data_IF_272857095086
#
_entry.id   IF_272857095086
#
_cell.length_a   1.000
_cell.length_b   1.000
_cell.length_c   1.000
_cell.angle_alpha   90.00
_cell.angle_beta   90.00
_cell.angle_gamma   90.00
#
_symmetry.space_group_name_H-M   'P 1'
#
loop_
_entity.id
_entity.type
_entity.pdbx_description
1 polymer ?
#
# COMPACT_ATOMS: atom_id res chain seq x y z
N UNK A 1 2.92 17.56 -16.92
CA UNK A 1 2.65 17.12 -15.50
C UNK A 1 1.49 16.34 -15.19
N UNK A 2 0.49 16.91 -15.61
CA UNK A 2 -0.84 16.11 -15.70
C UNK A 2 -1.39 14.97 -16.15
N UNK A 3 -0.21 14.49 -16.84
CA UNK A 3 -0.65 13.23 -18.00
C UNK A 3 -1.43 11.73 -17.10
N UNK A 4 -1.41 12.08 -15.61
CA UNK A 4 -1.71 11.01 -14.98
C UNK A 4 -2.66 11.49 -14.29
N UNK A 5 -2.94 12.76 -14.18
CA UNK A 5 -4.19 13.06 -12.71
C UNK A 5 -5.40 12.74 -13.54
N UNK A 6 -6.01 11.61 -12.87
CA UNK A 6 -7.14 10.82 -12.67
C UNK A 6 -7.44 9.60 -14.03
N UNK A 7 -6.27 9.56 -14.43
CA UNK A 7 -6.54 8.66 -15.70
C UNK A 7 -6.14 7.48 -15.53
N UNK A 8 -7.68 6.45 -14.83
CA UNK A 8 -7.59 4.87 -14.68
C UNK A 8 -7.09 4.19 -15.19
N UNK A 9 -7.07 4.09 -16.63
CA UNK A 9 -6.52 3.19 -17.57
C UNK A 9 -4.75 3.05 -16.79
N UNK A 10 -4.10 4.28 -16.70
CA UNK A 10 -2.73 4.16 -16.15
C UNK A 10 -2.66 4.17 -15.30
N UNK A 11 -3.41 4.00 -14.05
CA UNK A 11 -3.18 3.85 -12.74
C UNK A 11 -3.51 2.51 -12.65
N UNK A 12 -3.78 1.83 -13.46
CA UNK A 12 -4.64 0.07 -13.33
C UNK A 12 -3.23 -0.23 -13.38
N UNK A 13 -1.73 0.22 -14.28
CA UNK A 13 -0.71 -0.50 -14.73
C UNK A 13 0.08 -0.39 -13.18
N UNK A 14 0.16 0.48 -12.12
CA UNK A 14 0.62 1.00 -11.23
C UNK A 14 0.39 0.27 -10.08
N UNK A 15 1.38 -0.03 -9.24
CA UNK A 15 1.48 -0.61 -8.14
C UNK A 15 2.26 0.30 -6.83
N UNK A 16 1.92 0.74 -5.89
CA UNK A 16 2.79 1.20 -4.43
C UNK A 16 3.13 0.30 -3.89
N UNK A 17 4.81 -0.18 -3.94
CA UNK A 17 5.25 -0.80 -2.56
C UNK A 17 5.29 -0.53 -1.21
N UNK A 18 4.98 -0.53 0.12
CA UNK A 18 5.32 0.14 1.01
C UNK A 18 6.36 -0.87 1.88
N UNK A 19 7.70 -0.18 1.55
CA UNK A 19 8.53 -1.33 2.27
C UNK A 19 9.28 -0.22 3.72
N UNK A 20 8.96 -0.69 4.84
CA UNK A 20 9.07 -0.08 5.79
C UNK A 20 11.02 -0.79 5.76
N UNK A 21 11.94 0.43 5.94
CA UNK A 21 13.38 -0.04 5.55
C UNK A 21 13.66 -0.92 7.04
N UNK A 22 13.22 -0.80 8.22
CA UNK A 22 13.65 -1.24 9.54
C UNK A 22 13.13 -2.59 9.43
N UNK A 23 12.32 -2.95 8.92
CA UNK A 23 11.75 -4.26 8.57
C UNK A 23 12.34 -5.28 7.35
N UNK A 24 13.35 -4.72 7.04
CA UNK A 24 14.09 -5.16 5.80
C UNK A 24 14.72 -6.39 6.38
N UNK A 25 15.28 -7.67 6.20
CA UNK A 25 16.30 -8.63 6.21
C UNK A 25 16.66 -8.76 7.95
N UNK A 26 15.95 -8.11 8.77
CA UNK A 26 15.92 -7.80 10.35
C UNK A 26 15.44 -9.21 11.21
N UNK A 27 14.72 -9.28 11.05
CA UNK A 27 13.29 -10.21 11.11
C UNK A 27 12.10 -9.80 12.56
N UNK A 28 12.28 -8.33 12.34
CA UNK A 28 11.50 -7.38 13.17
C UNK A 28 10.44 -6.88 11.69
N UNK A 29 9.31 -7.42 11.85
CA UNK A 29 7.88 -6.76 11.18
C UNK A 29 7.47 -6.08 11.59
N UNK A 30 6.66 -5.13 10.55
CA UNK A 30 5.80 -3.97 11.41
C UNK A 30 4.36 -4.49 12.12
N UNK A 31 4.56 -3.99 12.44
CA UNK A 31 3.24 -4.66 13.28
C UNK A 31 1.80 -4.26 12.02
N UNK A 32 0.65 -4.86 12.51
CA UNK A 32 -0.32 -4.97 11.16
C UNK A 32 -0.75 -3.61 11.40
N UNK A 33 -1.06 -3.00 12.93
CA UNK A 33 -1.34 -1.55 12.82
C UNK A 33 -0.68 -0.99 11.88
N UNK A 34 0.68 -0.71 12.28
CA UNK A 34 1.77 -0.04 11.58
C UNK A 34 1.23 -0.08 9.82
N UNK A 35 1.15 -0.95 9.34
CA UNK A 35 1.14 -1.39 7.80
C UNK A 35 -0.20 -0.62 7.98
N UNK A 36 -1.06 -1.25 8.21
CA UNK A 36 -2.44 -0.79 8.06
C UNK A 36 -2.53 0.66 7.63
N UNK A 37 -2.01 1.64 9.09
CA UNK A 37 -1.66 3.25 9.24
C UNK A 37 -1.10 3.53 8.02
N UNK A 38 -0.02 2.88 7.49
CA UNK A 38 1.04 3.45 6.34
C UNK A 38 0.12 3.99 5.34
N UNK A 39 -0.64 2.30 5.28
CA UNK A 39 -1.10 1.45 3.74
C UNK A 39 -2.69 2.99 3.47
N UNK A 40 -3.20 2.99 4.61
CA UNK A 40 -4.20 3.93 4.67
C UNK A 40 -3.81 5.60 4.57
N UNK A 41 -2.62 6.27 5.61
CA UNK A 41 -2.52 7.34 4.87
C UNK A 41 -1.98 7.47 3.94
N UNK A 42 -1.19 6.84 2.84
CA UNK A 42 -1.15 6.87 1.49
C UNK A 42 -2.03 6.96 0.38
N UNK A 43 -2.99 5.87 0.91
CA UNK A 43 -4.60 5.71 0.03
C UNK A 43 -5.28 7.16 0.26
N UNK A 44 -5.31 7.73 1.70
CA UNK A 44 -5.92 9.39 2.00
C UNK A 44 -5.31 10.02 1.22
N UNK A 45 -3.84 9.77 1.16
CA UNK A 45 -2.99 11.14 0.15
C UNK A 45 -3.47 10.62 -1.17
N UNK A 46 -3.27 9.81 -2.11
CA UNK A 46 -3.84 9.77 -3.20
C UNK A 46 -4.99 10.47 -3.46
N UNK A 47 -6.41 9.86 -2.99
CA UNK A 47 -7.12 10.66 -2.63
C UNK A 47 -7.33 12.14 -2.40
N UNK A 48 -6.64 12.76 -1.49
CA UNK A 48 -7.06 14.38 -1.83
C UNK A 48 -5.72 14.95 -2.60
N UNK A 49 -4.67 14.42 -2.99
CA UNK A 49 -3.90 14.85 -4.36
C UNK A 49 -4.19 14.45 -5.46
N UNK A 50 -4.24 13.21 -6.19
CA UNK A 50 -4.79 12.83 -7.23
C UNK A 50 -6.24 12.46 -7.60
N UNK A 51 -6.70 11.88 -7.36
CA UNK A 51 -8.24 11.62 -7.41
C UNK A 51 -8.52 10.45 -6.43
N UNK A 52 -10.03 10.63 -5.69
CA UNK A 52 -10.80 9.41 -5.36
C UNK A 52 -10.80 8.22 -5.97
N UNK A 53 -11.11 8.21 -7.05
CA UNK A 53 -11.29 6.50 -7.89
C UNK A 53 -9.69 5.80 -7.87
N UNK A 54 -8.83 6.99 -8.15
CA UNK A 54 -7.26 6.21 -8.35
C UNK A 54 -7.40 5.61 -7.04
N UNK A 55 -7.17 6.50 -6.03
CA UNK A 55 -7.16 5.92 -4.62
C UNK A 55 -7.99 4.39 -4.49
N UNK A 56 -9.14 4.74 -5.10
CA UNK A 56 -9.97 2.95 -4.36
C UNK A 56 -9.28 2.03 -5.55
N UNK A 57 -9.09 2.12 -6.96
CA UNK A 57 -8.51 1.12 -7.64
C UNK A 57 -6.62 1.16 -7.31
N UNK A 58 -5.82 2.12 -6.75
CA UNK A 58 -4.89 1.74 -6.52
C UNK A 58 -4.27 0.80 -5.64
N UNK A 59 -3.25 -0.54 -5.64
CA UNK A 59 -2.88 -1.52 -5.23
C UNK A 59 -1.84 -0.91 -4.57
N UNK A 60 -1.80 -1.05 -3.25
CA UNK A 60 -1.11 -0.76 -2.32
C UNK A 60 -0.43 -1.83 -1.43
N UNK A 61 0.90 -2.59 -1.94
CA UNK A 61 1.08 -3.92 -1.12
C UNK A 61 2.50 -3.73 0.33
N UNK A 62 2.54 -4.17 0.73
CA UNK A 62 3.18 -4.45 1.70
C UNK A 62 4.80 -5.36 1.63
N UNK A 63 5.94 -4.33 1.31
CA UNK A 63 6.49 -4.89 0.74
C UNK A 63 8.34 -5.46 2.22
N UNK A 64 7.43 -5.68 3.68
CA UNK A 64 8.15 -6.10 4.67
C UNK A 64 8.70 -7.45 4.57
N UNK A 65 9.15 -7.93 6.00
CA UNK A 65 9.24 -9.38 6.11
C UNK A 65 8.05 -10.00 6.24
N UNK A 66 7.54 -10.55 4.95
CA UNK A 66 6.02 -11.72 5.11
C UNK A 66 6.54 -13.01 4.85
N UNK A 67 6.07 -13.56 5.85
CA UNK A 67 6.35 -15.28 5.46
C UNK A 67 4.88 -16.08 5.88
N UNK A 68 5.03 -16.93 5.47
CA UNK A 68 3.63 -18.03 5.73
C UNK A 68 2.75 -17.81 7.14
N UNK A 69 3.52 -17.23 8.20
CA UNK A 69 3.18 -17.37 9.40
C UNK A 69 2.39 -15.78 9.62
N UNK A 70 2.56 -14.60 8.93
CA UNK A 70 2.28 -13.31 9.32
C UNK A 70 1.58 -13.12 8.23
N UNK A 71 1.78 -13.37 6.88
CA UNK A 71 0.78 -13.03 6.00
C UNK A 71 -0.87 -13.25 5.61
N UNK A 72 -1.33 -14.56 6.50
CA UNK A 72 -2.81 -14.15 6.42
C UNK A 72 -3.24 -12.95 7.44
N UNK A 73 -2.80 -12.22 8.06
CA UNK A 73 -3.03 -11.46 9.38
C UNK A 73 -2.62 -10.21 8.25
N UNK A 74 -1.68 -9.74 7.73
CA UNK A 74 -1.31 -8.64 6.76
C UNK A 74 -2.25 -8.28 5.88
N UNK A 75 -3.08 -9.59 5.08
CA UNK A 75 -3.60 -9.68 3.42
C UNK A 75 -5.01 -9.18 4.44
N UNK A 76 -5.55 -9.77 6.05
CA UNK A 76 -6.95 -9.50 6.29
C UNK A 76 -7.10 -7.85 6.17
N UNK A 77 -5.62 -7.29 6.12
CA UNK A 77 -5.73 -5.81 6.84
C UNK A 77 -6.63 -4.46 5.54
N UNK A 78 -7.57 -3.79 5.54
CA UNK A 78 -8.21 -3.47 5.09
C UNK A 78 -7.91 -2.35 3.44
N UNK A 79 -6.22 -1.87 4.03
CA UNK A 79 -6.30 -1.30 3.18
C UNK A 79 -4.30 -1.79 2.44
N UNK A 80 -4.38 -2.88 2.83
CA UNK A 80 -3.27 -4.35 2.15
C UNK A 80 -3.73 -4.50 0.92
N UNK A 81 -3.49 -4.63 -0.05
CA UNK A 81 -3.62 -5.22 -1.40
C UNK A 81 -2.98 -6.46 -1.55
N UNK A 82 -2.03 -6.65 -1.08
CA UNK A 82 -0.90 -7.35 -1.39
C UNK A 82 0.67 -7.59 -0.74
#
# INVERSE_FOLDING_TARGET
>A
ADLLAGDLGLWSRIVVAYEPVWAIGTGVVATPEQAQDAHKNLRAWVASHINPDVALNLRIIYGGSVNAKNSPELIALHDVDG
#
